data_IF_350417370556
#
_entry.id   IF_350417370556
#
_cell.length_a   1.000
_cell.length_b   1.000
_cell.length_c   1.000
_cell.angle_alpha   90.00
_cell.angle_beta   90.00
_cell.angle_gamma   90.00
#
_symmetry.space_group_name_H-M   'P 1'
#
loop_
_entity.id
_entity.type
_entity.pdbx_description
1 polymer ?
#
# COMPACT_ATOMS: atom_id res chain seq x y z
N UNK A 1 1.28 19.49 -52.00
CA UNK A 1 2.64 19.05 -51.08
C UNK A 1 2.52 19.74 -49.74
N UNK A 2 2.92 20.82 -49.14
CA UNK A 2 3.27 21.52 -48.07
C UNK A 2 1.76 21.21 -47.08
N UNK A 3 0.30 20.87 -47.43
CA UNK A 3 -0.67 20.72 -46.46
C UNK A 3 -0.56 19.22 -46.03
N UNK A 4 -0.36 18.40 -46.49
CA UNK A 4 -0.30 17.17 -46.46
C UNK A 4 0.93 17.02 -45.23
N UNK A 5 1.98 17.24 -44.90
CA UNK A 5 2.89 17.91 -44.06
C UNK A 5 2.65 18.68 -42.84
N UNK A 6 1.61 19.61 -42.66
CA UNK A 6 1.25 19.80 -41.61
C UNK A 6 -0.01 18.88 -41.26
N UNK A 7 -0.64 18.00 -42.04
CA UNK A 7 -1.88 17.12 -41.27
C UNK A 7 -1.17 15.99 -40.36
N UNK A 8 0.19 15.62 -40.64
CA UNK A 8 0.98 14.75 -40.19
C UNK A 8 1.46 15.27 -39.36
N UNK A 9 2.02 15.65 -39.00
CA UNK A 9 2.90 16.25 -37.85
C UNK A 9 1.88 16.84 -36.83
N UNK A 10 0.58 17.31 -37.09
CA UNK A 10 0.08 17.20 -36.26
C UNK A 10 -0.61 16.08 -35.41
N UNK A 11 -0.96 15.24 -36.52
CA UNK A 11 -1.23 13.79 -35.63
C UNK A 11 -0.25 13.32 -35.12
N UNK A 12 1.11 13.22 -35.31
CA UNK A 12 1.95 12.45 -34.77
C UNK A 12 2.75 13.57 -33.27
N UNK A 13 2.16 14.86 -32.84
CA UNK A 13 2.35 15.11 -31.61
C UNK A 13 1.34 14.89 -30.74
N UNK A 14 -0.19 14.52 -31.27
CA UNK A 14 -1.60 14.20 -30.18
C UNK A 14 -0.79 12.86 -29.65
N UNK A 15 -0.04 12.29 -30.32
CA UNK A 15 0.50 10.55 -29.93
C UNK A 15 1.24 10.65 -28.73
N UNK A 16 2.15 11.56 -28.08
CA UNK A 16 3.12 11.80 -27.35
C UNK A 16 3.29 12.16 -26.27
N UNK A 17 1.93 12.81 -25.81
CA UNK A 17 1.65 12.85 -24.61
C UNK A 17 0.68 12.62 -23.45
N UNK A 18 0.02 11.58 -23.84
CA UNK A 18 -1.07 10.70 -23.53
C UNK A 18 0.65 9.60 -22.11
N UNK A 19 0.51 10.37 -21.13
CA UNK A 19 0.78 9.44 -20.18
C UNK A 19 -0.34 8.17 -20.37
N UNK A 20 0.41 7.16 -19.89
CA UNK A 20 -0.81 5.91 -20.22
C UNK A 20 -1.23 5.86 -18.97
N UNK A 21 -2.48 5.63 -19.08
CA UNK A 21 -3.25 6.02 -17.83
C UNK A 21 -3.19 4.09 -17.18
N UNK A 22 -2.53 4.82 -15.82
CA UNK A 22 -2.04 4.10 -15.14
C UNK A 22 -3.91 3.29 -14.17
N UNK A 23 -3.85 2.00 -14.59
CA UNK A 23 -5.16 1.35 -14.53
C UNK A 23 -5.18 1.37 -12.85
N UNK A 24 -6.41 1.77 -12.64
CA UNK A 24 -7.27 2.20 -11.41
C UNK A 24 -6.90 0.38 -10.77
N UNK A 25 -6.52 1.04 -8.87
CA UNK A 25 -6.70 -0.36 -8.35
C UNK A 25 -7.54 -0.94 -7.89
N UNK A 26 -7.91 -2.41 -8.20
CA UNK A 26 -8.89 -3.27 -7.76
C UNK A 26 -9.34 -3.11 -6.30
N UNK A 27 -8.29 -2.33 -5.35
CA UNK A 27 -8.87 -2.22 -4.02
C UNK A 27 -9.75 -1.09 -4.16
N UNK A 28 -10.30 -0.79 -2.94
CA UNK A 28 -11.41 0.21 -2.72
C UNK A 28 -10.65 0.63 -1.27
N UNK A 29 -10.21 2.09 -1.33
CA UNK A 29 -9.27 2.62 -0.32
C UNK A 29 -8.51 1.90 0.39
N UNK A 30 -7.24 1.84 -0.05
CA UNK A 30 -6.09 1.28 0.23
C UNK A 30 -5.09 1.96 0.93
N UNK A 31 -5.64 3.38 0.18
CA UNK A 31 -4.46 4.11 1.32
C UNK A 31 -5.34 4.81 2.55
N UNK A 32 -6.45 4.12 2.70
CA UNK A 32 -7.29 4.19 4.69
C UNK A 32 -7.75 5.52 4.84
N UNK A 33 -8.22 6.28 3.27
CA UNK A 33 -8.64 7.92 3.81
C UNK A 33 -10.21 8.00 3.77
N UNK A 34 -10.69 7.04 3.70
CA UNK A 34 -12.26 7.13 3.70
C UNK A 34 -12.70 6.31 4.84
N UNK A 35 -13.15 6.87 6.38
CA UNK A 35 -13.17 5.98 7.18
C UNK A 35 -14.48 6.74 7.57
N UNK A 36 -15.08 5.56 8.69
CA UNK A 36 -16.62 6.55 9.24
C UNK A 36 -16.93 7.60 10.28
N UNK A 37 -15.48 7.55 10.96
CA UNK A 37 -15.38 8.81 12.18
C UNK A 37 -13.99 9.01 12.77
N UNK A 38 -13.63 10.05 12.80
CA UNK A 38 -12.71 10.11 14.30
C UNK A 38 -13.04 10.02 15.53
N UNK A 39 -12.56 9.83 16.32
CA UNK A 39 -12.97 9.55 18.02
C UNK A 39 -13.09 11.47 18.41
N UNK A 40 -13.84 11.78 18.39
CA UNK A 40 -13.69 13.32 19.16
C UNK A 40 -13.80 13.88 20.66
N UNK A 41 -13.13 14.50 20.86
CA UNK A 41 -12.56 15.20 22.51
C UNK A 41 -14.16 15.36 23.03
N UNK A 42 -15.17 14.58 23.84
CA UNK A 42 -16.59 15.39 23.53
C UNK A 42 -16.61 16.72 24.56
N UNK A 43 -15.99 17.17 24.90
CA UNK A 43 -15.65 18.84 25.73
C UNK A 43 -14.91 20.04 24.94
N UNK A 44 -13.94 19.00 23.85
CA UNK A 44 -12.97 20.19 23.18
C UNK A 44 -13.47 20.47 22.06
N UNK A 45 -14.11 18.91 21.30
CA UNK A 45 -14.57 19.11 20.25
C UNK A 45 -13.79 18.98 19.17
N UNK A 46 -11.81 18.73 19.57
CA UNK A 46 -11.04 17.92 18.53
C UNK A 46 -10.87 17.19 18.47
N UNK A 47 -10.87 16.05 17.30
CA UNK A 47 -10.08 15.11 17.18
C UNK A 47 -8.72 14.52 17.55
N UNK A 48 -8.90 13.40 18.62
CA UNK A 48 -8.33 12.83 18.86
C UNK A 48 -6.88 11.79 18.19
N UNK A 49 -5.79 12.51 18.06
CA UNK A 49 -4.60 11.42 17.75
C UNK A 49 -4.08 11.04 18.77
N UNK A 50 -2.83 9.66 18.46
CA UNK A 50 -3.15 9.28 17.19
C UNK A 50 -3.14 7.58 17.49
N UNK A 51 -3.86 7.05 16.47
CA UNK A 51 -4.01 5.63 16.90
C UNK A 51 -5.74 5.19 17.10
N UNK A 52 -6.47 5.37 16.59
CA UNK A 52 -8.00 4.66 17.09
C UNK A 52 -7.98 3.43 16.93
N UNK A 53 -9.03 3.00 17.09
CA UNK A 53 -9.26 1.29 17.06
C UNK A 53 -10.01 1.14 16.05
N UNK A 54 -9.71 0.71 14.57
CA UNK A 54 -10.75 0.08 13.96
C UNK A 54 -11.17 -1.34 14.43
N UNK A 55 -12.12 -1.16 14.39
CA UNK A 55 -13.17 -3.06 14.63
C UNK A 55 -12.95 -3.50 15.54
N UNK A 56 -13.86 -4.94 15.77
CA UNK A 56 -14.70 -5.40 16.97
C UNK A 56 -14.09 -5.25 18.47
N UNK A 57 -12.58 -5.31 18.44
CA UNK A 57 -12.06 -5.11 20.06
C UNK A 57 -12.43 -3.92 20.55
N UNK A 58 -12.76 -2.70 20.07
CA UNK A 58 -13.28 -1.90 20.78
C UNK A 58 -14.37 -0.89 20.77
N UNK A 59 -15.61 -1.28 21.68
CA UNK A 59 -16.72 -0.29 21.65
C UNK A 59 -15.71 0.30 22.68
N UNK A 60 -16.15 1.35 22.45
CA UNK A 60 -15.74 2.60 23.58
C UNK A 60 -16.71 2.35 24.71
N UNK A 61 -16.19 1.96 26.16
CA UNK A 61 -16.76 2.21 26.83
C UNK A 61 -17.66 2.95 28.00
N UNK A 62 -17.49 4.21 26.70
CA UNK A 62 -17.51 5.59 27.96
C UNK A 62 -18.63 6.46 26.89
N UNK A 63 -18.46 6.19 25.51
CA UNK A 63 -19.56 6.46 24.74
C UNK A 63 -20.55 5.13 24.16
N UNK A 64 -20.36 4.49 24.08
CA UNK A 64 -21.03 3.41 23.73
C UNK A 64 -21.06 3.44 21.76
N UNK A 65 -20.04 4.61 21.45
CA UNK A 65 -20.06 4.68 19.81
C UNK A 65 -19.20 3.13 19.39
N UNK A 66 -19.69 2.54 17.88
CA UNK A 66 -18.73 1.34 17.76
C UNK A 66 -17.36 2.07 17.77
N UNK A 67 -16.31 0.71 17.00
CA UNK A 67 -15.14 1.30 16.03
C UNK A 67 -14.96 1.70 15.23
N UNK A 68 -14.23 2.78 14.74
CA UNK A 68 -13.73 3.23 13.56
C UNK A 68 -13.93 2.48 12.45
N UNK A 69 -14.58 2.49 11.36
CA UNK A 69 -14.60 1.34 9.96
C UNK A 69 -14.05 2.17 8.87
N UNK A 70 -12.97 1.04 8.24
CA UNK A 70 -12.61 1.87 7.00
C UNK A 70 -13.00 1.19 5.92
N UNK A 71 -13.52 2.21 4.66
CA UNK A 71 -14.55 1.53 3.80
C UNK A 71 -13.56 0.58 3.03
N UNK A 72 -14.43 -0.76 2.91
CA UNK A 72 -13.63 -1.68 1.68
C UNK A 72 -13.04 -2.58 2.47
N UNK A 73 -12.84 -2.67 3.52
CA UNK A 73 -11.86 -3.64 4.53
C UNK A 73 -12.32 -3.62 5.72
N UNK A 74 -12.09 -5.15 6.16
CA UNK A 74 -12.46 -5.48 7.34
C UNK A 74 -11.61 -6.04 8.43
N UNK A 75 -11.63 -5.90 9.39
CA UNK A 75 -10.48 -6.10 10.57
C UNK A 75 -11.01 -7.13 11.52
N UNK A 76 -10.05 -8.30 11.71
CA UNK A 76 -10.33 -9.14 12.78
C UNK A 76 -8.91 -9.42 13.71
N UNK A 77 -8.31 -8.06 13.63
CA UNK A 77 -7.05 -8.16 14.97
C UNK A 77 -7.19 -6.60 15.32
N UNK A 78 -6.01 -6.88 16.13
CA UNK A 78 -5.09 -5.36 17.23
C UNK A 78 -4.92 -4.81 16.42
N UNK A 79 -5.64 -3.73 15.30
CA UNK A 79 -5.19 -2.84 14.13
C UNK A 79 -5.58 -1.87 14.65
N UNK A 80 -4.98 -0.48 14.26
CA UNK A 80 -5.50 1.02 14.20
C UNK A 80 -5.24 1.54 12.81
N UNK A 81 -5.68 2.95 12.85
CA UNK A 81 -5.81 3.60 11.87
C UNK A 81 -5.17 4.97 12.94
N UNK A 82 -4.57 5.74 11.95
CA UNK A 82 -3.19 6.29 12.50
C UNK A 82 -3.30 7.53 11.41
N UNK A 83 -3.32 8.40 11.69
CA UNK A 83 -3.11 9.65 11.22
C UNK A 83 -2.27 10.55 10.43
N UNK A 84 -2.38 11.61 9.63
CA UNK A 84 -0.16 11.76 8.85
C UNK A 84 0.07 12.28 10.13
N UNK A 85 -1.22 13.43 10.91
CA UNK A 85 -0.58 14.17 12.31
C UNK A 85 0.29 13.19 13.53
N UNK A 86 1.09 12.85 13.60
CA UNK A 86 1.68 12.16 14.38
C UNK A 86 1.64 12.59 15.89
N UNK A 87 1.77 13.81 16.14
CA UNK A 87 1.17 14.16 17.43
C UNK A 87 0.67 13.61 18.58
N UNK A 88 1.13 13.47 19.63
CA UNK A 88 0.26 13.42 20.70
C UNK A 88 -1.13 13.92 20.88
N UNK A 89 -2.24 13.71 20.91
CA UNK A 89 -3.35 14.74 21.44
C UNK A 89 -3.10 15.05 22.79
N UNK A 90 -4.16 16.15 23.38
CA UNK A 90 -3.38 16.80 24.57
C UNK A 90 -3.12 16.11 25.66
N UNK A 91 -2.66 16.16 26.42
CA UNK A 91 -2.04 16.17 27.57
C UNK A 91 -3.68 16.39 28.62
N UNK A 92 -4.44 15.43 29.44
CA UNK A 92 -5.22 15.46 30.09
C UNK A 92 -7.29 14.92 29.96
N UNK A 93 -6.66 14.22 28.59
CA UNK A 93 -8.16 13.90 28.24
C UNK A 93 -8.47 12.52 28.88
N UNK A 94 -9.43 12.21 30.02
CA UNK A 94 -9.21 11.29 31.13
C UNK A 94 -10.25 10.59 30.26
N UNK A 95 -10.21 9.25 30.35
CA UNK A 95 -10.82 8.08 30.10
C UNK A 95 -11.87 8.21 28.44
N UNK A 96 -10.56 7.43 27.57
CA UNK A 96 -10.83 6.14 26.72
C UNK A 96 -10.11 5.51 26.59
N UNK A 97 -9.97 4.28 26.57
CA UNK A 97 -9.35 3.09 26.49
C UNK A 97 -8.20 3.77 24.36
N UNK A 98 -7.04 3.61 24.87
CA UNK A 98 -6.20 3.31 23.47
C UNK A 98 -5.76 5.17 22.68
N UNK A 99 -5.15 5.63 23.54
CA UNK A 99 -4.21 6.31 22.87
C UNK A 99 -2.64 5.65 22.46
N UNK A 100 -2.83 4.78 21.38
CA UNK A 100 -1.58 3.96 21.12
C UNK A 100 -0.32 5.00 19.92
N UNK A 101 0.59 5.08 21.17
CA UNK A 101 1.47 5.64 20.40
C UNK A 101 3.01 5.00 20.41
N UNK A 102 3.45 5.09 19.12
CA UNK A 102 4.93 4.49 18.94
C UNK A 102 5.94 5.21 19.28
N UNK A 103 7.14 4.64 19.66
CA UNK A 103 8.31 5.82 19.82
C UNK A 103 8.65 6.52 18.97
N UNK A 104 9.28 7.45 19.11
CA UNK A 104 9.60 8.15 17.86
C UNK A 104 8.44 9.58 17.67
N UNK A 105 7.15 9.16 17.84
CA UNK A 105 5.94 10.51 17.64
C UNK A 105 6.73 11.24 18.63
N UNK A 106 5.87 12.58 18.46
CA UNK A 106 6.08 13.96 18.94
C UNK A 106 5.12 13.39 20.41
N UNK A 107 6.13 13.94 21.38
CA UNK A 107 5.27 13.63 22.97
C UNK A 107 6.05 12.16 23.26
N UNK A 108 6.68 11.64 23.06
CA UNK A 108 7.16 9.90 23.18
C UNK A 108 8.67 10.40 23.89
N UNK A 109 9.07 11.45 23.83
CA UNK A 109 10.41 11.69 24.32
C UNK A 109 11.61 11.26 23.91
N UNK A 110 11.41 10.72 22.49
CA UNK A 110 12.52 9.98 21.74
C UNK A 110 12.09 10.81 20.04
N UNK A 111 13.59 10.92 19.48
CA UNK A 111 12.97 11.01 18.06
C UNK A 111 13.97 9.84 17.69
N UNK A 112 13.51 8.88 17.16
CA UNK A 112 13.77 7.53 16.05
C UNK A 112 13.64 8.24 15.03
N UNK A 113 13.33 9.17 14.35
CA UNK A 113 13.38 9.06 12.94
C UNK A 113 12.12 8.63 12.39
N UNK A 114 10.84 8.51 13.13
CA UNK A 114 9.42 8.05 12.33
C UNK A 114 8.81 9.15 11.83
N UNK A 115 8.35 9.20 10.65
CA UNK A 115 7.55 9.57 9.68
C UNK A 115 6.59 9.35 9.37
N UNK A 116 5.37 9.96 8.31
CA UNK A 116 4.26 9.42 8.06
C UNK A 116 4.72 9.00 6.82
N UNK A 117 3.37 8.19 6.30
CA UNK A 117 3.22 7.44 4.87
C UNK A 117 3.79 7.87 3.85
N UNK A 118 4.91 7.91 2.94
CA UNK A 118 4.74 7.96 1.35
C UNK A 118 4.05 8.36 0.72
N UNK A 119 2.91 7.83 1.01
CA UNK A 119 1.21 8.49 0.09
C UNK A 119 0.98 8.98 0.70
N UNK A 120 1.16 9.67 2.23
CA UNK A 120 0.63 10.58 2.78
C UNK A 120 -0.61 10.43 3.91
N UNK A 121 -1.24 11.22 4.45
CA UNK A 121 -2.82 10.48 4.98
C UNK A 121 -2.25 9.65 6.06
N UNK A 122 -3.92 8.95 5.90
CA UNK A 122 -3.86 8.03 7.14
C UNK A 122 -2.66 6.51 6.95
N UNK A 123 -2.89 5.91 7.89
CA UNK A 123 -2.18 4.24 7.39
C UNK A 123 -2.79 3.45 8.80
N UNK A 124 -2.70 1.88 8.55
CA UNK A 124 -3.15 0.91 9.34
C UNK A 124 -1.63 0.63 10.18
N UNK A 125 -1.53 0.65 11.84
CA UNK A 125 -0.44 0.08 12.37
C UNK A 125 -1.26 -1.14 12.98
N UNK A 126 -0.45 -2.41 12.75
CA UNK A 126 -0.84 -3.54 13.51
C UNK A 126 0.12 -4.11 14.22
N UNK A 127 -0.31 -4.64 15.45
CA UNK A 127 0.21 -5.34 16.52
C UNK A 127 0.86 -6.72 15.79
N UNK A 128 2.36 -7.17 15.54
CA UNK A 128 2.44 -8.82 15.12
C UNK A 128 2.03 -9.60 16.29
N UNK A 129 2.07 -9.85 17.52
CA UNK A 129 2.20 -10.42 18.23
C UNK A 129 1.12 -10.59 19.97
N UNK A 130 0.24 -9.43 19.65
CA UNK A 130 -0.99 -9.05 20.31
C UNK A 130 -2.41 -9.11 19.74
N UNK A 131 -3.11 -10.32 19.92
CA UNK A 131 -4.48 -10.04 19.03
C UNK A 131 -4.34 -10.16 17.84
N UNK A 132 -3.12 -10.42 17.43
CA UNK A 132 -2.76 -10.03 15.76
C UNK A 132 -3.53 -11.15 15.35
N UNK A 133 -4.56 -10.23 14.08
CA UNK A 133 -5.19 -10.97 13.09
C UNK A 133 -5.28 -10.14 11.89
N UNK A 134 -5.51 -10.38 10.15
CA UNK A 134 -5.81 -9.96 9.72
C UNK A 134 -6.33 -8.76 9.32
N UNK A 135 -6.34 -8.06 8.17
CA UNK A 135 -7.14 -6.84 7.69
C UNK A 135 -7.31 -7.48 6.55
N UNK A 136 -8.29 -7.90 5.64
CA UNK A 136 -9.12 -8.15 4.01
C UNK A 136 -9.93 -7.55 3.68
N UNK A 137 -9.86 -7.47 2.74
CA UNK A 137 -10.79 -6.79 1.15
C UNK A 137 -10.87 -7.82 0.47
N UNK A 138 -12.52 -8.05 -0.14
CA UNK A 138 -13.00 -9.05 -1.00
C UNK A 138 -12.56 -8.10 -2.63
N UNK A 139 -11.62 -8.62 -3.30
CA UNK A 139 -11.37 -8.30 -4.62
C UNK A 139 -12.06 -8.92 -5.73
N UNK A 140 -13.07 -7.96 -6.65
CA UNK A 140 -13.82 -8.76 -7.58
C UNK A 140 -12.67 -8.25 -9.07
N UNK A 141 -13.39 -8.40 -10.11
CA UNK A 141 -13.28 -8.31 -11.52
C UNK A 141 -11.60 -8.85 -12.20
N UNK A 142 -11.04 -10.15 -11.08
CA UNK A 142 -9.81 -10.40 -11.30
C UNK A 142 -10.17 -11.66 -12.66
N UNK A 143 -9.35 -11.40 -13.59
CA UNK A 143 -9.16 -13.25 -14.44
C UNK A 143 -8.44 -14.42 -14.08
N UNK A 144 -9.15 -15.52 -13.69
CA UNK A 144 -8.36 -16.46 -13.55
C UNK A 144 -7.00 -16.77 -14.27
N UNK A 145 -6.17 -17.51 -14.12
CA UNK A 145 -4.28 -16.93 -14.52
C UNK A 145 -4.01 -16.23 -15.05
N UNK A 146 -4.42 -14.85 -14.57
CA UNK A 146 -3.35 -13.96 -15.00
C UNK A 146 -3.11 -13.61 -13.55
N UNK A 147 -1.95 -12.75 -13.69
CA UNK A 147 -0.93 -12.19 -12.89
C UNK A 147 -1.53 -10.74 -12.45
N UNK A 148 -1.14 -10.33 -10.88
CA UNK A 148 -1.64 -9.22 -10.59
C UNK A 148 -0.68 -8.94 -9.53
N UNK A 149 -0.26 -7.45 -9.21
CA UNK A 149 0.86 -7.11 -8.28
C UNK A 149 0.19 -6.50 -7.09
N UNK A 150 0.29 -7.01 -5.71
CA UNK A 150 -0.01 -6.28 -4.85
C UNK A 150 1.15 -5.35 -4.55
N UNK A 151 1.13 -3.84 -3.97
CA UNK A 151 2.10 -3.43 -3.89
C UNK A 151 1.73 -2.42 -2.41
N UNK A 152 2.38 -2.11 -1.61
CA UNK A 152 2.41 -1.36 -0.76
C UNK A 152 3.47 -0.82 0.24
N UNK A 153 3.02 0.52 0.76
CA UNK A 153 4.28 0.88 1.37
C UNK A 153 4.46 0.34 3.12
N UNK A 154 5.36 0.08 3.96
CA UNK A 154 5.22 -0.49 5.45
C UNK A 154 6.33 -0.05 5.88
N UNK A 155 6.45 0.05 7.22
CA UNK A 155 7.52 0.67 8.48
C UNK A 155 7.61 -0.42 9.62
N UNK A 156 7.97 -0.56 10.33
CA UNK A 156 7.86 -1.04 11.52
C UNK A 156 8.66 0.44 12.80
N UNK A 157 7.52 -0.35 13.82
CA UNK A 157 8.02 0.60 14.80
C UNK A 157 7.73 -0.22 16.24
N UNK A 158 7.75 0.52 17.69
CA UNK A 158 7.23 -0.19 18.61
C UNK A 158 6.54 0.52 19.76
N UNK A 159 5.82 -0.06 20.21
CA UNK A 159 4.76 0.63 21.36
C UNK A 159 5.10 1.53 22.45
N UNK A 160 4.59 2.38 23.07
CA UNK A 160 5.20 3.06 24.33
C UNK A 160 4.27 2.58 25.43
N UNK A 161 4.57 2.27 26.44
CA UNK A 161 6.06 2.77 27.07
C UNK A 161 6.87 0.99 26.87
N UNK A 162 6.61 0.59 26.33
CA UNK A 162 7.38 -0.78 25.63
C UNK A 162 8.80 -0.60 25.89
N UNK A 163 9.85 -1.85 25.90
CA UNK A 163 10.99 -1.57 25.68
C UNK A 163 11.61 -3.29 25.24
N UNK A 164 13.01 -2.98 24.87
CA UNK A 164 13.52 -4.54 23.96
C UNK A 164 13.86 -4.60 22.52
N UNK A 165 14.61 -4.73 21.62
CA UNK A 165 14.39 -4.89 20.57
C UNK A 165 13.40 -5.80 19.44
N UNK A 166 12.28 -5.76 18.96
CA UNK A 166 11.15 -6.10 18.42
C UNK A 166 12.15 -6.54 16.79
N UNK A 167 11.29 -7.49 15.77
CA UNK A 167 11.09 -7.45 14.78
C UNK A 167 9.52 -7.68 13.76
N UNK A 168 9.49 -7.34 12.91
CA UNK A 168 7.87 -6.84 11.89
C UNK A 168 8.57 -7.08 10.59
N UNK A 169 7.04 -7.84 9.99
CA UNK A 169 6.76 -8.24 9.15
C UNK A 169 5.43 -8.21 8.59
N UNK A 170 5.10 -8.55 7.33
CA UNK A 170 3.59 -8.68 7.11
C UNK A 170 3.42 -9.81 5.95
N UNK A 171 2.44 -10.58 6.17
CA UNK A 171 2.26 -11.57 5.82
C UNK A 171 0.84 -11.80 4.50
N UNK A 172 1.03 -11.92 3.26
CA UNK A 172 -0.20 -11.39 2.23
C UNK A 172 -0.71 -12.72 2.21
N UNK A 173 -2.04 -12.76 1.98
CA UNK A 173 -2.70 -14.31 1.34
C UNK A 173 -3.05 -13.02 0.39
N UNK A 174 -3.39 -14.07 -0.81
CA UNK A 174 -4.55 -13.73 -1.97
C UNK A 174 -5.28 -15.23 -2.18
N UNK A 175 -6.04 -15.36 -2.03
CA UNK A 175 -7.56 -16.57 -2.28
C UNK A 175 -7.80 -16.34 -1.44
N UNK A 176 -8.56 -18.09 -0.92
CA UNK A 176 -9.39 -18.48 0.28
C UNK A 176 -8.71 -18.99 1.58
N UNK A 177 -7.73 -18.06 2.09
CA UNK A 177 -7.05 -18.31 3.28
C UNK A 177 -8.03 -18.27 4.67
N UNK A 178 -7.97 -19.18 5.28
CA UNK A 178 -8.86 -18.89 6.51
C UNK A 178 -6.96 -18.06 7.62
N UNK A 179 -7.18 -18.16 8.35
CA UNK A 179 -6.54 -18.04 9.84
C UNK A 179 -7.15 -18.33 11.18
N UNK A 180 -5.99 -19.02 12.00
CA UNK A 180 -6.31 -19.75 12.91
C UNK A 180 -5.52 -18.55 14.15
N UNK A 181 -5.33 -18.47 14.92
CA UNK A 181 -5.37 -18.10 16.41
C UNK A 181 -4.26 -19.14 17.27
N UNK A 182 -3.21 -18.90 18.05
CA UNK A 182 -2.82 -19.28 19.01
C UNK A 182 -2.36 -18.80 19.85
N UNK A 183 -3.08 -17.61 20.70
CA UNK A 183 -3.31 -16.94 22.07
C UNK A 183 -3.36 -17.21 23.14
N UNK A 184 -2.53 -16.54 24.15
CA UNK A 184 -2.42 -17.17 25.62
C UNK A 184 -3.47 -16.58 26.21
N UNK A 185 -4.54 -16.42 27.08
CA UNK A 185 -5.53 -15.98 27.97
C UNK A 185 -5.21 -14.08 28.03
N UNK A 186 -4.28 -13.63 27.93
CA UNK A 186 -3.57 -12.43 27.88
C UNK A 186 -4.35 -11.88 26.18
N UNK A 187 -4.18 -12.27 25.51
CA UNK A 187 -4.38 -11.63 23.93
C UNK A 187 -2.97 -12.01 23.42
N UNK A 188 -1.69 -12.56 24.03
CA UNK A 188 -0.05 -12.91 23.86
C UNK A 188 -0.10 -13.96 22.51
N UNK A 189 0.16 -13.92 21.41
CA UNK A 189 0.50 -14.59 20.43
C UNK A 189 0.37 -14.87 19.34
N UNK A 190 0.02 -15.54 18.15
CA UNK A 190 0.03 -15.35 16.88
C UNK A 190 -0.77 -15.74 16.36
N UNK A 191 -1.45 -15.07 15.00
CA UNK A 191 -2.17 -15.52 14.20
C UNK A 191 -1.25 -16.35 13.05
N UNK A 192 -1.77 -17.56 12.28
CA UNK A 192 -1.34 -17.84 10.99
C UNK A 192 -2.50 -18.15 10.16
N UNK A 193 -1.75 -17.74 8.47
CA UNK A 193 -2.63 -18.38 7.32
C UNK A 193 -2.43 -19.90 6.82
N UNK A 194 -3.74 -19.93 7.39
CA UNK A 194 -4.09 -21.47 6.19
C UNK A 194 -4.42 -21.13 5.44
N UNK A 195 -3.67 -22.15 4.24
CA UNK A 195 -4.00 -22.13 2.85
C UNK A 195 -5.28 -22.45 2.57
N UNK A 196 -6.24 -21.55 1.59
CA UNK A 196 -7.49 -22.78 0.73
C UNK A 196 -7.00 -22.67 -0.54
N UNK A 197 -7.76 -23.68 -0.96
CA UNK A 197 -7.32 -24.27 -2.18
C UNK A 197 -7.15 -23.05 -3.22
N UNK A 198 -5.93 -23.10 -4.15
CA UNK A 198 -5.48 -22.60 -4.60
C UNK A 198 -4.76 -21.34 -4.20
N UNK A 199 -4.61 -20.72 -2.80
CA UNK A 199 -4.62 -19.32 -2.14
C UNK A 199 -2.59 -19.14 -2.50
N UNK A 200 -2.20 -18.34 -2.22
CA UNK A 200 -0.89 -18.13 -2.40
C UNK A 200 -0.60 -17.19 -0.80
N UNK A 201 0.38 -17.54 -0.40
CA UNK A 201 0.62 -16.70 0.89
C UNK A 201 2.23 -16.49 0.50
N UNK A 202 2.81 -14.87 0.96
CA UNK A 202 3.70 -14.59 0.38
C UNK A 202 4.13 -13.66 1.89
N UNK A 203 5.71 -13.42 2.77
CA UNK A 203 5.69 -12.88 3.49
C UNK A 203 6.75 -11.60 3.16
N UNK A 204 6.56 -10.81 3.83
CA UNK A 204 7.84 -9.56 3.35
C UNK A 204 8.89 -10.04 4.22
N UNK A 205 10.40 -9.56 4.11
CA UNK A 205 11.58 -9.57 4.32
C UNK A 205 11.21 -9.00 6.08
N UNK A 206 11.18 -10.31 6.85
CA UNK A 206 10.95 -9.56 8.52
C UNK A 206 12.47 -8.43 8.93
N UNK A 207 12.10 -7.40 9.59
CA UNK A 207 12.82 -6.38 9.88
C UNK A 207 13.18 -6.24 11.67
N UNK A 208 14.61 -6.67 11.78
CA UNK A 208 14.54 -6.03 13.59
C UNK A 208 14.64 -4.52 13.52
N UNK A 209 13.63 -4.24 14.16
CA UNK A 209 13.55 -2.85 15.04
C UNK A 209 14.29 -2.73 16.21
N UNK A 210 15.70 -2.00 16.49
CA UNK A 210 16.06 -1.70 17.57
C UNK A 210 14.91 -1.41 18.88
N UNK A 211 15.43 -1.09 20.39
CA UNK A 211 14.79 -0.43 21.52
C UNK A 211 14.03 0.41 20.70
N UNK A 212 13.27 0.78 21.54
CA UNK A 212 12.40 2.02 20.71
C UNK A 212 12.39 2.40 19.25
N UNK A 213 12.99 2.00 18.42
CA UNK A 213 13.57 2.20 17.03
C UNK A 213 12.35 2.51 16.07
N UNK A 214 12.62 2.36 14.97
CA UNK A 214 12.23 2.94 13.49
C UNK A 214 12.46 1.76 12.06
N UNK A 215 11.92 1.38 11.92
CA UNK A 215 12.22 0.94 10.63
C UNK A 215 11.58 1.71 9.39
N UNK A 216 12.51 2.66 8.72
CA UNK A 216 11.45 3.79 7.73
C UNK A 216 10.82 2.64 6.72
N UNK A 217 9.78 3.69 6.25
CA UNK A 217 9.46 3.13 4.86
C UNK A 217 9.39 2.80 3.86
N UNK A 218 8.93 1.53 3.37
CA UNK A 218 9.66 0.56 2.15
C UNK A 218 8.58 0.21 1.34
N UNK A 219 8.65 -0.15 -0.47
CA UNK A 219 7.48 -0.14 -1.09
C UNK A 219 8.06 -1.43 -0.86
N UNK A 220 6.82 -2.38 -1.31
CA UNK A 220 6.90 -3.90 -1.50
C UNK A 220 5.91 -4.32 -2.96
N UNK A 221 6.22 -5.34 -3.63
CA UNK A 221 5.76 -5.67 -4.33
C UNK A 221 5.79 -7.10 -4.78
N UNK A 222 4.51 -7.67 -4.92
CA UNK A 222 3.93 -9.37 -4.56
C UNK A 222 3.61 -9.61 -5.48
N UNK A 223 4.05 -10.44 -6.29
CA UNK A 223 2.83 -10.97 -7.25
C UNK A 223 2.11 -12.18 -7.07
N UNK A 224 0.96 -11.82 -7.51
CA UNK A 224 -0.04 -13.32 -7.35
C UNK A 224 -0.21 -13.92 -8.96
N UNK A 225 -1.11 -14.89 -8.85
CA UNK A 225 -1.51 -15.67 -10.07
C UNK A 225 -3.38 -15.50 -9.89
N UNK A 226 -4.33 -14.86 -10.46
CA UNK A 226 -5.41 -14.96 -10.10
C UNK A 226 -6.40 -16.88 -9.92
N UNK A 227 -6.75 -17.01 -9.22
CA UNK A 227 -7.30 -18.45 -9.61
C UNK A 227 -9.15 -18.78 -9.77
N UNK A 228 -9.79 -17.10 -9.70
CA UNK A 228 -10.70 -16.86 -9.69
C UNK A 228 -11.47 -15.66 -10.12
N UNK A 229 -12.42 -15.27 -10.75
CA UNK A 229 -13.00 -13.64 -10.51
C UNK A 229 -12.85 -13.03 -9.84
N UNK A 230 -12.67 -13.28 -8.30
CA UNK A 230 -13.43 -13.08 -6.86
C UNK A 230 -12.27 -13.75 -5.86
N UNK A 231 -11.53 -12.74 -5.17
CA UNK A 231 -10.69 -13.64 -4.55
C UNK A 231 -10.02 -12.87 -3.19
N UNK A 232 -9.84 -13.32 -1.77
CA UNK A 232 -9.88 -12.24 -0.45
C UNK A 232 -8.57 -12.33 -0.36
N UNK A 233 -7.80 -10.52 -0.89
CA UNK A 233 -6.49 -10.01 -0.28
C UNK A 233 -7.18 -9.86 1.18
N UNK A 234 -5.77 -10.50 2.16
CA UNK A 234 -5.25 -10.44 3.61
C UNK A 234 -4.40 -10.27 3.95
N UNK A 235 -4.22 -9.28 4.63
CA UNK A 235 -2.74 -8.65 5.22
C UNK A 235 -2.48 -9.17 6.90
N UNK A 236 -1.74 -9.65 6.88
CA UNK A 236 -1.40 -10.14 8.57
C UNK A 236 -0.30 -9.41 8.87
N UNK A 237 -0.05 -9.05 10.05
CA UNK A 237 1.08 -8.47 10.59
C UNK A 237 1.49 -9.69 11.60
N UNK A 238 2.89 -9.72 11.48
CA UNK A 238 3.53 -10.81 12.42
C UNK A 238 4.83 -9.70 13.07
N UNK A 239 4.95 -10.19 14.31
CA UNK A 239 6.06 -9.48 14.65
C UNK A 239 6.84 -10.27 16.04
N UNK A 240 7.99 -10.55 16.48
CA UNK A 240 8.83 -10.67 17.82
C UNK A 240 8.85 -10.05 18.70
N UNK A 241 9.35 -9.75 19.92
CA UNK A 241 9.14 -11.43 20.54
C UNK A 241 7.48 -10.67 21.10
N UNK A 242 6.73 -11.67 21.71
CA UNK A 242 5.50 -11.40 22.13
C UNK A 242 5.69 -11.04 23.26
N UNK A 243 5.24 -10.23 24.30
CA UNK A 243 4.91 -9.30 25.34
C UNK A 243 5.65 -8.28 25.24
N UNK A 244 6.30 -7.73 23.72
CA UNK A 244 6.96 -6.71 24.07
C UNK A 244 6.58 -6.11 22.28
N UNK A 245 5.31 -5.34 22.36
CA UNK A 245 4.62 -5.00 21.24
C UNK A 245 4.97 -4.44 19.92
N UNK A 246 5.65 -5.33 19.01
CA UNK A 246 6.02 -4.77 17.44
C UNK A 246 4.90 -4.55 16.64
N UNK A 247 5.28 -3.12 16.22
CA UNK A 247 4.31 -2.59 15.44
C UNK A 247 4.44 -2.53 13.61
N UNK A 248 3.62 -3.46 12.89
CA UNK A 248 3.93 -2.97 11.65
C UNK A 248 3.26 -1.86 11.19
N UNK A 249 3.74 -1.11 10.42
CA UNK A 249 2.84 0.06 9.71
C UNK A 249 2.43 -0.14 8.63
N UNK A 250 1.45 -0.09 7.74
CA UNK A 250 0.75 -0.13 6.34
C UNK A 250 0.27 1.06 5.76
N UNK A 251 0.56 1.30 4.04
CA UNK A 251 -0.37 2.47 3.51
C UNK A 251 -0.29 1.95 2.31
N UNK A 252 -0.89 2.43 1.08
CA UNK A 252 -1.29 3.13 0.04
C UNK A 252 -1.39 1.04 -0.55
N UNK A 253 -2.15 0.36 -0.54
CA UNK A 253 -1.92 -0.58 -0.84
C UNK A 253 -3.00 -1.03 -1.94
N UNK A 254 -2.12 -1.28 -3.16
CA UNK A 254 -2.64 -1.62 -4.27
C UNK A 254 -2.87 -2.84 -5.03
N UNK A 255 -3.73 -2.94 -5.92
CA UNK A 255 -3.88 -4.25 -6.64
C UNK A 255 -3.92 -3.89 -8.03
N UNK A 256 -2.82 -4.25 -8.82
CA UNK A 256 -3.09 -3.49 -10.20
C UNK A 256 -2.73 -5.34 -11.15
N UNK A 257 -3.42 -5.27 -12.32
CA UNK A 257 -2.84 -6.38 -13.20
C UNK A 257 -1.64 -6.02 -13.60
N UNK A 258 -0.87 -7.12 -13.62
CA UNK A 258 0.79 -7.46 -14.17
C UNK A 258 0.21 -7.26 -15.78
N UNK A 259 1.17 -6.69 -16.26
CA UNK A 259 1.03 -6.36 -17.92
C UNK A 259 1.73 -7.90 -18.24
N UNK A 260 0.87 -8.42 -19.29
CA UNK A 260 1.56 -9.71 -20.11
C UNK A 260 2.44 -9.49 -20.51
N UNK A 261 3.74 -10.31 -20.72
CA UNK A 261 5.07 -9.90 -21.67
C UNK A 261 4.62 -9.76 -23.41
N UNK A 262 3.64 -10.23 -23.55
CA UNK A 262 3.21 -9.61 -24.97
C UNK A 262 2.80 -8.96 -25.19
N UNK A 263 2.07 -7.93 -24.33
CA UNK A 263 2.17 -6.38 -24.19
C UNK A 263 3.41 -5.62 -24.02
N UNK A 264 4.20 -5.71 -23.46
CA UNK A 264 5.69 -5.23 -23.38
C UNK A 264 6.05 -5.90 -24.89
N UNK A 265 5.96 -6.58 -25.20
CA UNK A 265 6.67 -7.18 -27.01
C UNK A 265 5.95 -6.28 -28.09
N UNK A 266 4.56 -6.35 -27.89
CA UNK A 266 3.97 -5.01 -28.71
C UNK A 266 4.30 -3.78 -28.61
N UNK A 267 4.46 -3.44 -27.45
CA UNK A 267 4.66 -2.31 -27.70
C UNK A 267 6.18 -2.02 -27.70
N UNK A 268 7.38 -2.92 -27.59
CA UNK A 268 8.69 -2.54 -28.21
C UNK A 268 8.22 -2.67 -29.31
N UNK A 269 7.63 -3.57 -30.24
CA UNK A 269 7.31 -3.78 -31.31
C UNK A 269 6.52 -2.38 -32.11
N UNK A 270 5.70 -1.76 -31.79
CA UNK A 270 5.18 -0.63 -31.58
C UNK A 270 6.25 0.83 -32.49
N UNK A 271 6.96 0.59 -31.40
CA UNK A 271 8.04 1.81 -31.45
C UNK A 271 9.33 1.24 -31.79
N UNK A 272 9.32 0.06 -31.87
CA UNK A 272 10.85 -0.19 -33.21
C UNK A 272 10.45 -0.18 -34.36
N UNK A 273 9.05 -0.46 -34.70
CA UNK A 273 8.24 0.13 -36.22
C UNK A 273 8.64 1.96 -36.12
N UNK A 274 7.76 2.54 -35.52
CA UNK A 274 7.50 4.09 -35.67
C UNK A 274 9.10 4.22 -35.45
N UNK A 275 10.21 4.17 -34.60
CA UNK A 275 11.62 4.56 -35.11
C UNK A 275 12.28 4.03 -36.13
N UNK A 276 11.79 3.08 -36.38
CA UNK A 276 12.45 2.99 -37.74
C UNK A 276 11.58 3.55 -39.54
N UNK A 277 10.60 3.73 -38.64
CA UNK A 277 10.12 4.67 -40.17
C UNK A 277 10.50 5.74 -39.84
N UNK A 278 10.43 6.56 -38.94
CA UNK A 278 11.40 8.55 -38.52
C UNK A 278 13.05 7.78 -39.09
N UNK A 279 13.32 6.48 -39.28
CA UNK A 279 14.74 6.67 -38.90
C UNK A 279 15.31 6.66 -40.91
N UNK A 280 14.07 5.82 -41.58
CA UNK A 280 14.39 5.69 -43.24
C UNK A 280 14.09 7.29 -43.50
N UNK A 281 13.12 7.90 -43.12
CA UNK A 281 13.10 9.44 -43.41
C UNK A 281 14.37 10.57 -43.40
N UNK A 282 15.28 10.22 -42.74
CA UNK A 282 16.54 11.05 -42.79
C UNK A 282 17.88 10.77 -43.16
N UNK A 283 17.32 10.48 -44.74
CA UNK A 283 18.24 10.14 -46.03
C UNK A 283 18.87 11.88 -46.00
N UNK A 284 20.11 12.07 -46.30
CA UNK A 284 20.81 13.14 -46.82
C UNK A 284 20.47 13.37 -48.16
N UNK A 285 19.75 14.50 -48.31
CA UNK A 285 19.83 14.77 -50.01
C UNK A 285 21.06 15.12 -50.59
N UNK A 286 21.44 14.06 -51.02
CA UNK A 286 22.94 13.88 -52.11
C UNK A 286 22.51 14.64 -53.01
N UNK A 287 22.67 15.91 -53.29
CA UNK A 287 22.95 16.65 -54.27
C UNK A 287 23.79 16.48 -55.29
N UNK A 288 23.30 15.37 -56.53
CA UNK A 288 23.63 15.61 -57.64
C UNK A 288 23.01 15.87 -58.56
N UNK A 289 23.34 17.44 -58.73
CA UNK A 289 22.81 18.03 -59.84
C UNK A 289 24.03 17.56 -60.97
N UNK A 290 23.53 17.32 -62.12
CA UNK A 290 24.38 16.93 -63.05
C UNK A 290 23.48 18.28 -63.81
N UNK A 291 24.47 19.21 -64.47
CA UNK A 291 23.65 20.09 -65.64
C UNK A 291 24.97 20.21 -66.81
N UNK A 292 24.28 19.09 -67.81
CA UNK A 292 24.74 19.27 -69.05
C UNK A 292 24.33 20.66 -69.83
N UNK A 293 25.16 20.92 -70.86
CA UNK A 293 25.25 21.83 -72.38
C UNK A 293 24.95 22.87 -72.00
N UNK A 294 26.01 24.24 -72.73
CA UNK A 294 26.10 24.48 -74.30
C UNK A 294 27.34 25.00 -74.37
N UNK A 295 27.69 24.80 -75.85
CA UNK A 295 27.76 25.46 -76.73
C UNK A 295 28.55 27.41 -76.21
N UNK A 296 29.09 27.74 -76.88
CA UNK A 296 30.05 28.25 -78.02
C UNK A 296 31.36 28.00 -77.70
#
# INVERSE_FOLDING_TARGET
>A
MRTWLLALLAAAMVCALGTPARAASLLVNGDFETTSYFYVHGTTGETIYPGTSWGQYFTDQNTGQPAQTVQGWTNSGYNFIYKSDLSASWVNSPQSPSFLALWGMPGTGINNGITTSPTGGNFVAADGAYLNAPISQTVTGLTAGRQYAVSFWWAAGQLQPYRGPTSDAWTVCFGTCAFTTDYNPLGDGYATFTPGAGSQIQQTISRAVPDQGFVPWRHEYIVFTAQSSTQTLSLLAYGTPVGTPPFAMIDGIRLDAVPEPSTWAMMLIGFGVVGGVMRTRRQPLSGKRAFKAQIV
#
